data_IF_795693398427
#
_entry.id   IF_795693398427
#
_cell.length_a   1.000
_cell.length_b   1.000
_cell.length_c   1.000
_cell.angle_alpha   90.00
_cell.angle_beta   90.00
_cell.angle_gamma   90.00
#
_symmetry.space_group_name_H-M   'P 1'
#
loop_
_entity.id
_entity.type
_entity.pdbx_description
1 polymer ?
#
# COMPACT_ATOMS: atom_id res chain seq x y z
N UNK A 1 -50.01 10.01 11.99
CA UNK A 1 -49.00 10.29 12.94
C UNK A 1 -48.66 8.54 12.80
N UNK A 2 -47.50 8.10 11.99
CA UNK A 2 -47.11 6.80 11.96
C UNK A 2 -46.22 6.46 12.14
N UNK A 3 -44.97 6.11 13.72
CA UNK A 3 -43.64 6.75 13.55
C UNK A 3 -43.40 5.67 12.91
N UNK A 4 -41.98 5.95 11.98
CA UNK A 4 -41.14 5.15 11.37
C UNK A 4 -39.69 5.16 12.41
N UNK A 5 -39.93 3.41 13.03
CA UNK A 5 -38.74 3.03 13.81
C UNK A 5 -37.73 3.17 12.45
N UNK A 6 -36.82 4.27 12.91
CA UNK A 6 -35.35 3.92 12.37
C UNK A 6 -34.93 3.08 13.57
N UNK A 7 -34.79 2.14 12.67
CA UNK A 7 -33.34 0.47 13.06
C UNK A 7 -32.40 1.04 13.01
N UNK A 8 -31.70 1.92 13.66
CA UNK A 8 -30.46 2.56 13.81
C UNK A 8 -29.16 1.35 14.42
N UNK A 9 -28.79 0.39 13.88
CA UNK A 9 -27.80 -0.98 13.46
C UNK A 9 -26.94 -0.09 13.78
N UNK A 10 -26.78 0.00 15.01
CA UNK A 10 -25.09 0.38 15.74
C UNK A 10 -24.39 -1.13 15.47
N UNK A 11 -24.18 -1.61 14.70
CA UNK A 11 -22.86 -2.85 14.77
C UNK A 11 -21.36 -2.57 15.16
N UNK A 12 -22.00 -2.61 16.58
CA UNK A 12 -20.73 -3.31 17.11
C UNK A 12 -19.93 -4.27 16.52
N UNK A 13 -19.31 -3.91 15.73
CA UNK A 13 -18.67 -5.66 15.31
C UNK A 13 -16.93 -5.62 16.11
N UNK A 14 -17.27 -5.86 16.95
CA UNK A 14 -15.71 -6.39 17.60
C UNK A 14 -15.29 -8.05 16.66
N UNK A 15 -14.62 -7.58 15.89
CA UNK A 15 -13.89 -8.52 15.00
C UNK A 15 -12.49 -8.59 14.46
N UNK A 16 -11.49 -8.18 15.32
CA UNK A 16 -10.03 -8.79 15.53
C UNK A 16 -10.20 -10.20 14.79
N UNK A 17 -9.67 -10.55 13.55
CA UNK A 17 -9.11 -11.97 13.01
C UNK A 17 -8.17 -11.63 11.79
N UNK A 18 -7.19 -10.77 11.64
CA UNK A 18 -6.61 -10.45 10.57
C UNK A 18 -6.31 -11.82 9.77
N UNK A 19 -6.97 -12.20 9.25
CA UNK A 19 -6.44 -13.68 7.78
C UNK A 19 -6.35 -12.78 6.98
N UNK A 20 -5.44 -12.73 6.19
CA UNK A 20 -5.24 -12.61 5.01
C UNK A 20 -5.71 -13.05 3.99
N UNK A 21 -7.24 -12.64 3.40
CA UNK A 21 -8.09 -13.20 2.52
C UNK A 21 -7.74 -13.01 1.19
N UNK A 22 -8.06 -13.71 0.34
CA UNK A 22 -7.48 -14.10 -1.19
C UNK A 22 -8.56 -13.04 -1.79
N UNK A 23 -7.99 -12.90 -2.83
CA UNK A 23 -8.58 -11.50 -3.95
C UNK A 23 -9.61 -12.15 -4.56
N UNK A 24 -10.16 -13.33 -4.52
CA UNK A 24 -11.26 -13.89 -5.02
C UNK A 24 -12.41 -13.31 -4.32
N UNK A 25 -12.54 -12.82 -3.38
CA UNK A 25 -13.56 -12.17 -2.63
C UNK A 25 -13.28 -10.48 -2.39
N UNK A 26 -13.42 -9.83 -2.76
CA UNK A 26 -13.71 -8.42 -2.62
C UNK A 26 -14.94 -8.52 -1.72
N UNK A 27 -15.26 -7.69 -0.64
CA UNK A 27 -16.06 -7.69 0.04
C UNK A 27 -16.19 -6.44 0.71
N UNK A 28 -17.70 -5.85 0.39
CA UNK A 28 -18.22 -4.31 1.07
C UNK A 28 -17.47 -4.45 2.61
N UNK A 29 -17.66 -3.36 3.26
CA UNK A 29 -17.72 -2.73 4.47
C UNK A 29 -18.43 -3.66 5.46
N UNK A 30 -20.07 -4.07 4.87
CA UNK A 30 -20.65 -4.74 5.23
C UNK A 30 -21.42 -6.11 4.73
N UNK A 31 -22.44 -6.55 5.49
CA UNK A 31 -22.61 -8.39 4.58
C UNK A 31 -23.45 -7.79 3.90
N UNK A 32 -23.42 -8.31 2.20
CA UNK A 32 -24.08 -8.51 1.21
C UNK A 32 -25.59 -9.35 1.41
N UNK A 33 -25.44 -10.57 2.73
CA UNK A 33 -26.62 -10.88 2.83
C UNK A 33 -27.59 -9.91 3.48
N UNK A 34 -27.30 -8.87 3.74
CA UNK A 34 -27.95 -7.85 4.65
C UNK A 34 -28.81 -6.78 3.86
N UNK A 35 -28.07 -6.80 2.67
CA UNK A 35 -28.11 -5.56 1.56
C UNK A 35 -29.75 -5.40 1.62
N UNK A 36 -29.93 -4.03 2.12
CA UNK A 36 -31.52 -3.53 1.84
C UNK A 36 -31.73 -2.49 1.23
N UNK A 37 -30.97 -1.97 0.88
CA UNK A 37 -31.43 -0.03 0.14
C UNK A 37 -30.52 -0.67 -1.35
N UNK A 38 -30.98 0.45 -2.28
CA UNK A 38 -30.57 0.01 -3.44
C UNK A 38 -29.19 0.78 -3.51
N UNK A 39 -28.56 0.88 -2.99
CA UNK A 39 -26.85 1.54 -3.03
C UNK A 39 -26.02 0.23 -2.45
N UNK A 40 -26.45 -0.36 -1.69
CA UNK A 40 -26.25 -1.86 -1.12
C UNK A 40 -26.19 -2.91 -1.82
N UNK A 41 -27.06 -2.98 -3.04
CA UNK A 41 -27.43 -4.27 -3.86
C UNK A 41 -26.72 -3.55 -5.13
N UNK A 42 -26.22 -2.48 -5.64
CA UNK A 42 -25.53 -2.46 -6.39
C UNK A 42 -24.42 -2.81 -6.32
N UNK A 43 -23.69 -1.71 -5.10
CA UNK A 43 -22.51 -2.52 -4.58
C UNK A 43 -22.20 -3.95 -4.63
N UNK A 44 -22.95 -4.87 -3.49
CA UNK A 44 -22.84 -6.13 -4.01
C UNK A 44 -23.26 -7.29 -5.06
N UNK A 45 -23.75 -6.44 -6.00
CA UNK A 45 -23.55 -7.04 -7.26
C UNK A 45 -22.39 -6.70 -8.60
N UNK A 46 -21.97 -5.72 -7.94
CA UNK A 46 -20.65 -5.15 -8.47
C UNK A 46 -19.55 -6.42 -9.27
N UNK A 47 -19.64 -6.41 -10.59
CA UNK A 47 -19.14 -8.05 -11.22
C UNK A 47 -17.76 -8.02 -10.94
N UNK A 48 -17.04 -6.72 -11.43
CA UNK A 48 -15.32 -6.21 -11.39
C UNK A 48 -15.41 -6.15 -9.94
N UNK A 49 -15.89 -6.30 -8.65
CA UNK A 49 -15.60 -5.96 -7.30
C UNK A 49 -15.35 -4.42 -6.87
N UNK A 50 -14.52 -3.02 -8.00
CA UNK A 50 -14.61 -2.00 -7.57
C UNK A 50 -14.67 -1.47 -6.44
N UNK A 51 -16.32 -1.20 -6.78
CA UNK A 51 -17.19 -0.75 -5.71
C UNK A 51 -17.07 -1.02 -4.31
N UNK A 52 -17.07 -3.19 -4.47
CA UNK A 52 -16.62 -3.69 -2.79
C UNK A 52 -15.70 -3.01 -2.49
N UNK A 53 -14.40 -2.66 -3.27
CA UNK A 53 -13.05 -2.52 -2.62
C UNK A 53 -13.06 -0.85 -2.52
N UNK A 54 -13.68 -0.03 -3.05
CA UNK A 54 -13.97 1.49 -2.23
C UNK A 54 -14.62 1.35 -1.38
N UNK A 55 -15.82 0.97 -1.17
CA UNK A 55 -16.72 1.29 0.12
C UNK A 55 -15.49 0.26 1.26
N UNK A 56 -15.59 -0.69 1.20
CA UNK A 56 -14.62 -1.43 2.53
C UNK A 56 -13.26 -0.18 2.27
N UNK A 57 -12.66 0.07 1.62
CA UNK A 57 -11.14 1.21 1.81
C UNK A 57 -11.65 2.48 2.44
N UNK A 58 -13.13 3.29 2.09
CA UNK A 58 -13.77 4.52 2.81
C UNK A 58 -14.32 3.94 4.33
N UNK A 59 -14.52 2.51 4.72
CA UNK A 59 -15.07 2.20 5.73
C UNK A 59 -13.70 2.24 6.71
N UNK A 60 -12.62 1.57 6.22
CA UNK A 60 -11.05 0.94 7.06
C UNK A 60 -10.82 2.77 7.26
N UNK A 61 -10.68 3.98 6.11
CA UNK A 61 -10.28 5.17 6.26
C UNK A 61 -10.87 6.11 7.67
N UNK A 62 -12.86 5.70 7.37
CA UNK A 62 -13.19 6.31 8.34
C UNK A 62 -13.27 5.96 10.11
N UNK A 63 -12.84 4.62 10.18
CA UNK A 63 -12.90 3.81 10.81
C UNK A 63 -11.63 4.42 11.78
N UNK A 64 -10.66 4.25 11.18
CA UNK A 64 -9.33 4.86 11.79
C UNK A 64 -8.91 6.14 12.14
N UNK A 65 -9.79 7.38 10.90
CA UNK A 65 -10.25 8.58 11.27
C UNK A 65 -10.68 8.98 12.84
N UNK A 66 -11.85 8.28 13.00
CA UNK A 66 -12.21 7.78 14.06
C UNK A 66 -11.92 7.57 15.19
N UNK A 67 -11.19 6.70 15.15
CA UNK A 67 -10.41 6.29 16.18
C UNK A 67 -9.28 7.38 16.67
N UNK A 68 -8.34 7.84 15.52
CA UNK A 68 -7.54 9.06 15.99
C UNK A 68 -7.72 9.98 16.16
N UNK A 69 -8.73 10.79 15.73
CA UNK A 69 -9.55 12.01 16.45
C UNK A 69 -10.24 11.59 17.76
N UNK A 70 -10.84 10.22 18.15
CA UNK A 70 -11.26 10.58 19.82
C UNK A 70 -9.89 10.56 20.48
N UNK A 71 -8.44 10.10 20.92
CA UNK A 71 -7.20 10.43 21.39
C UNK A 71 -6.56 11.87 21.23
N UNK A 72 -7.28 12.69 20.21
CA UNK A 72 -6.69 13.85 19.49
C UNK A 72 -6.48 15.37 20.64
N UNK A 73 -5.77 15.78 20.91
CA UNK A 73 -5.99 16.93 21.55
C UNK A 73 -6.47 18.42 20.91
N UNK A 74 -7.69 17.84 20.25
CA UNK A 74 -8.07 18.73 19.03
C UNK A 74 -8.91 19.42 20.82
N UNK A 75 -9.30 20.90 20.90
CA UNK A 75 -9.97 21.88 21.76
C UNK A 75 -11.49 21.44 21.33
N UNK A 76 -11.49 21.39 19.74
CA UNK A 76 -13.20 20.89 19.29
C UNK A 76 -13.30 19.44 18.96
N UNK A 77 -12.91 18.35 19.61
CA UNK A 77 -12.31 17.12 18.91
C UNK A 77 -14.20 16.36 18.88
N UNK A 78 -14.93 16.64 20.05
CA UNK A 78 -16.67 16.38 20.43
C UNK A 78 -17.34 16.95 19.08
N UNK A 79 -16.95 17.88 18.57
CA UNK A 79 -18.08 18.60 17.66
C UNK A 79 -16.83 18.09 16.23
N UNK A 80 -15.80 18.06 15.89
CA UNK A 80 -15.34 17.39 14.76
C UNK A 80 -15.85 15.24 14.76
N UNK A 81 -15.91 15.41 16.14
CA UNK A 81 -16.46 13.72 15.47
C UNK A 81 -18.02 13.53 15.34
N UNK A 82 -19.26 14.58 16.01
CA UNK A 82 -19.91 14.71 15.15
C UNK A 82 -20.06 14.93 13.85
N UNK A 83 -19.53 16.26 13.48
CA UNK A 83 -19.53 16.36 12.01
C UNK A 83 -18.81 15.48 11.08
N UNK A 84 -17.97 14.73 11.35
CA UNK A 84 -17.37 13.58 10.77
C UNK A 84 -18.26 12.16 10.25
N UNK A 85 -19.38 11.96 11.67
CA UNK A 85 -20.32 11.02 11.48
C UNK A 85 -21.29 11.67 10.86
N UNK A 86 -21.99 13.04 10.94
CA UNK A 86 -23.09 13.87 10.29
C UNK A 86 -22.56 13.75 8.86
N UNK A 87 -21.59 13.95 8.27
CA UNK A 87 -21.20 14.09 6.88
C UNK A 87 -21.15 12.47 6.29
N UNK A 88 -20.68 11.66 6.96
CA UNK A 88 -20.61 10.08 6.40
C UNK A 88 -22.20 9.96 6.08
N UNK A 89 -23.46 10.18 7.21
CA UNK A 89 -24.47 9.94 6.80
C UNK A 89 -24.95 10.97 5.90
N UNK A 90 -24.79 11.92 5.75
CA UNK A 90 -25.09 12.71 4.53
C UNK A 90 -24.68 12.05 3.42
N UNK A 91 -23.29 11.63 2.61
CA UNK A 91 -22.79 11.15 2.08
C UNK A 91 -23.39 9.64 1.70
N UNK A 92 -24.10 9.04 2.52
CA UNK A 92 -24.36 7.64 2.40
C UNK A 92 -25.41 7.59 2.13
N UNK A 93 -26.59 8.81 2.37
CA UNK A 93 -28.09 9.31 2.05
C UNK A 93 -28.40 9.36 0.48
N UNK A 94 -27.19 10.53 -0.02
CA UNK A 94 -27.22 10.97 -0.92
C UNK A 94 -26.64 10.12 -2.46
N UNK A 95 -25.83 8.72 -1.91
CA UNK A 95 -25.38 8.02 -2.96
C UNK A 95 -26.26 7.48 -4.07
N UNK A 96 -27.70 7.56 -3.58
CA UNK A 96 -28.78 7.16 -4.66
C UNK A 96 -29.08 8.65 -5.71
N UNK A 97 -28.42 9.41 -5.13
CA UNK A 97 -28.91 10.20 -6.07
C UNK A 97 -27.44 10.99 -7.25
N UNK A 98 -26.91 10.16 -7.32
CA UNK A 98 -25.70 10.29 -7.84
C UNK A 98 -25.19 9.62 -9.24
N UNK A 99 -24.97 10.20 -10.60
CA UNK A 99 -24.63 9.23 -11.47
C UNK A 99 -23.35 8.68 -12.14
N UNK A 100 -22.39 9.33 -11.05
CA UNK A 100 -21.22 8.16 -10.96
C UNK A 100 -21.16 7.56 -9.51
N UNK A 101 -21.05 6.81 -8.85
CA UNK A 101 -21.37 6.03 -7.62
C UNK A 101 -19.58 6.07 -7.44
N UNK A 102 -18.64 5.71 -8.41
CA UNK A 102 -17.35 5.15 -8.20
C UNK A 102 -16.51 6.58 -7.79
N UNK A 103 -16.65 7.58 -8.58
CA UNK A 103 -16.15 9.07 -8.49
C UNK A 103 -16.50 9.44 -7.00
N UNK A 104 -18.11 9.47 -6.45
CA UNK A 104 -18.07 10.00 -5.47
C UNK A 104 -17.18 9.14 -4.33
N UNK A 105 -17.16 8.04 -4.52
CA UNK A 105 -16.21 7.30 -3.39
C UNK A 105 -15.25 7.57 -3.36
N UNK A 106 -14.55 7.71 -4.76
CA UNK A 106 -13.40 8.14 -4.64
C UNK A 106 -12.55 9.69 -3.72
N UNK A 107 -13.86 10.61 -3.81
CA UNK A 107 -13.80 11.88 -3.66
C UNK A 107 -14.10 11.90 -2.03
N UNK A 108 -14.68 11.37 -1.69
CA UNK A 108 -15.28 10.77 -0.75
C UNK A 108 -13.83 10.18 0.65
N UNK A 109 -13.75 8.75 0.12
CA UNK A 109 -12.18 8.90 0.54
C UNK A 109 -11.37 9.97 0.47
N UNK A 110 -10.52 10.59 -0.68
CA UNK A 110 -9.69 11.89 -0.37
C UNK A 110 -10.17 12.49 0.68
N UNK A 111 -11.07 12.62 0.66
CA UNK A 111 -11.79 13.91 2.17
C UNK A 111 -11.74 13.47 3.03
N UNK A 112 -11.54 11.91 3.53
CA UNK A 112 -11.55 11.22 4.76
C UNK A 112 -10.14 11.34 5.11
N UNK A 113 -9.17 11.15 3.95
CA UNK A 113 -7.63 11.02 3.94
C UNK A 113 -7.10 12.16 4.39
N UNK A 114 -7.89 13.35 3.89
CA UNK A 114 -6.77 14.38 4.25
C UNK A 114 -7.21 14.78 5.81
N UNK A 115 -8.67 14.48 6.37
CA UNK A 115 -8.23 14.59 7.78
C UNK A 115 -8.38 14.42 8.37
N UNK A 116 -7.71 12.62 7.85
CA UNK A 116 -7.09 11.33 8.80
C UNK A 116 -5.42 12.16 8.65
N UNK A 117 -5.00 13.03 7.53
CA UNK A 117 -3.58 13.31 7.79
C UNK A 117 -3.70 14.66 8.63
N UNK A 118 -4.45 15.48 9.18
CA UNK A 118 -4.44 16.18 9.65
C UNK A 118 -4.48 15.69 11.48
N UNK A 119 -5.42 14.86 11.59
CA UNK A 119 -5.86 14.32 12.98
C UNK A 119 -3.97 13.87 13.32
N UNK A 120 -3.65 12.86 12.41
CA UNK A 120 -2.57 12.18 12.42
C UNK A 120 -1.71 13.10 12.54
N UNK A 121 -1.13 14.17 11.92
CA UNK A 121 -0.16 15.17 12.15
C UNK A 121 -0.13 15.67 13.54
N UNK A 122 -1.60 16.46 14.12
CA UNK A 122 -1.68 16.63 15.10
C UNK A 122 -1.37 16.03 16.49
N UNK A 123 -1.44 14.31 16.15
CA UNK A 123 -0.93 13.35 17.44
C UNK A 123 0.13 12.98 17.23
N UNK A 124 0.81 13.21 15.75
CA UNK A 124 2.52 12.57 16.19
C UNK A 124 3.49 13.82 15.60
N UNK A 125 3.05 14.90 16.30
CA UNK A 125 3.36 16.40 15.25
C UNK A 125 4.90 16.24 15.37
N UNK A 126 5.70 16.02 16.23
CA UNK A 126 7.28 15.97 16.10
C UNK A 126 7.55 14.70 15.18
N UNK A 127 6.81 14.07 15.14
CA UNK A 127 7.08 12.53 14.37
C UNK A 127 6.78 12.87 12.72
N UNK A 128 5.49 13.58 12.32
CA UNK A 128 5.48 14.01 11.22
C UNK A 128 6.07 15.08 10.80
N UNK A 129 6.90 15.96 11.29
CA UNK A 129 7.49 17.02 11.29
C UNK A 129 9.36 16.69 10.80
N UNK A 130 9.22 15.73 11.91
CA UNK A 130 10.53 15.09 11.21
C UNK A 130 10.86 13.98 9.96
N UNK A 131 9.61 13.28 9.84
CA UNK A 131 9.84 12.58 8.46
C UNK A 131 9.59 13.31 7.05
N UNK A 132 9.01 14.73 7.11
CA UNK A 132 9.07 15.52 6.41
C UNK A 132 10.29 16.09 5.76
N UNK A 133 11.31 16.04 6.65
CA UNK A 133 12.77 16.73 7.08
C UNK A 133 13.84 15.50 6.39
N UNK A 134 13.28 14.25 6.68
CA UNK A 134 13.64 12.80 6.52
C UNK A 134 14.18 12.70 5.07
N UNK A 135 15.28 13.15 4.60
CA UNK A 135 15.63 12.73 2.86
C UNK A 135 16.15 10.93 3.73
N UNK A 136 15.74 10.27 2.77
CA UNK A 136 16.28 8.81 2.93
C UNK A 136 17.16 8.30 3.79
N UNK A 137 17.34 8.10 4.82
CA UNK A 137 18.32 7.72 5.77
C UNK A 137 19.39 6.59 5.20
N UNK A 138 20.38 6.87 3.84
CA UNK A 138 20.81 6.02 3.36
C UNK A 138 22.24 5.68 3.65
N UNK A 139 22.44 6.29 4.66
CA UNK A 139 23.97 6.69 5.69
C UNK A 139 24.00 5.01 6.07
N UNK A 140 22.51 4.51 6.68
CA UNK A 140 22.86 3.42 7.76
C UNK A 140 22.76 2.15 6.94
N UNK A 141 22.63 2.18 5.39
CA UNK A 141 22.16 0.98 4.78
C UNK A 141 23.41 0.50 4.52
N UNK A 142 23.94 -0.55 4.10
CA UNK A 142 24.59 -1.05 3.73
C UNK A 142 24.54 -1.78 2.40
N UNK A 143 25.07 -1.11 0.89
CA UNK A 143 25.11 -1.29 -0.45
C UNK A 143 25.73 -2.93 -0.38
N UNK A 144 24.93 -3.29 -1.36
CA UNK A 144 25.35 -5.00 -1.69
C UNK A 144 26.09 -5.09 -3.05
N UNK A 145 27.20 -5.35 -3.38
CA UNK A 145 27.14 -5.02 -4.64
C UNK A 145 27.39 -6.30 -5.72
N UNK A 146 26.97 -6.06 -7.27
CA UNK A 146 26.73 -7.31 -7.56
C UNK A 146 27.50 -8.50 -7.65
N UNK A 147 26.14 -9.55 -7.59
CA UNK A 147 26.68 -11.10 -7.26
C UNK A 147 25.84 -11.85 -7.82
N UNK A 148 26.16 -13.03 -7.86
CA UNK A 148 25.33 -14.08 -8.28
C UNK A 148 25.05 -14.62 -7.10
N UNK A 149 24.82 -14.11 -6.01
CA UNK A 149 24.58 -14.79 -4.32
C UNK A 149 23.86 -13.91 -3.90
N UNK A 150 22.82 -14.47 -3.14
CA UNK A 150 21.83 -13.32 -2.16
C UNK A 150 22.45 -12.30 -1.27
N UNK A 151 22.18 -11.36 -0.98
CA UNK A 151 20.84 -10.62 -1.41
C UNK A 151 20.82 -10.36 -2.29
N UNK A 152 21.67 -10.09 -2.98
CA UNK A 152 21.92 -8.95 -4.74
C UNK A 152 21.32 -9.84 -5.56
N UNK A 153 21.27 -11.11 -5.77
CA UNK A 153 20.39 -11.89 -6.64
C UNK A 153 19.31 -11.92 -6.75
N UNK A 154 18.74 -12.18 -5.27
CA UNK A 154 17.63 -11.76 -5.12
C UNK A 154 17.01 -10.52 -5.25
N UNK A 155 17.33 -9.93 -4.81
CA UNK A 155 17.48 -7.94 -5.26
C UNK A 155 16.42 -7.80 -6.82
N UNK A 156 17.95 -8.55 -7.56
CA UNK A 156 17.65 -8.23 -8.78
C UNK A 156 16.49 -9.03 -9.60
N UNK A 157 16.61 -10.25 -9.68
CA UNK A 157 15.78 -11.24 -10.41
C UNK A 157 14.28 -11.17 -9.45
N UNK A 158 13.94 -10.75 -8.27
CA UNK A 158 12.55 -10.79 -7.91
C UNK A 158 12.63 -9.05 -7.43
N UNK A 159 13.07 -8.36 -7.36
CA UNK A 159 12.71 -6.74 -7.09
C UNK A 159 12.76 -5.94 -8.13
N UNK A 160 13.93 -6.20 -9.06
CA UNK A 160 14.55 -4.31 -9.71
C UNK A 160 14.90 -5.06 -11.03
N UNK A 161 14.14 -6.37 -11.57
CA UNK A 161 14.06 -6.53 -12.70
C UNK A 161 12.62 -5.65 -14.04
N UNK A 162 12.98 -5.26 -14.43
CA UNK A 162 12.04 -4.72 -15.82
C UNK A 162 12.61 -4.86 -17.15
N UNK A 163 11.42 -5.52 -17.40
CA UNK A 163 11.43 -5.86 -18.40
C UNK A 163 11.63 -5.00 -19.92
N UNK A 164 11.10 -3.95 -20.06
CA UNK A 164 10.34 -2.69 -20.88
C UNK A 164 11.90 -2.13 -21.11
N UNK A 165 12.88 -1.88 -20.23
CA UNK A 165 14.52 -1.14 -20.60
C UNK A 165 15.60 -1.74 -20.27
N UNK A 166 15.60 -3.10 -20.44
CA UNK A 166 16.51 -4.41 -20.22
C UNK A 166 16.08 -5.59 -20.73
N UNK A 167 17.53 -6.61 -20.30
CA UNK A 167 17.58 -7.87 -21.16
C UNK A 167 17.54 -8.66 -19.95
N UNK A 168 16.17 -8.91 -19.14
CA UNK A 168 15.91 -10.11 -17.98
C UNK A 168 16.46 -11.00 -18.11
N UNK A 169 15.45 -11.66 -18.99
CA UNK A 169 15.50 -12.85 -19.58
C UNK A 169 16.85 -13.55 -19.51
N UNK A 170 18.31 -12.40 -20.12
CA UNK A 170 19.39 -12.89 -20.10
C UNK A 170 20.04 -13.41 -18.82
N UNK A 171 19.83 -12.64 -17.70
CA UNK A 171 20.57 -12.91 -16.33
C UNK A 171 18.95 -13.63 -15.50
N UNK A 172 17.47 -13.64 -15.29
CA UNK A 172 16.71 -13.90 -14.65
C UNK A 172 16.27 -15.49 -15.28
N UNK A 173 15.84 -15.99 -14.73
CA UNK A 173 14.88 -17.45 -15.32
C UNK A 173 13.21 -17.03 -15.00
N UNK A 174 12.20 -17.58 -15.39
CA UNK A 174 10.67 -17.28 -15.21
C UNK A 174 10.69 -17.48 -14.07
N UNK A 175 11.21 -18.56 -12.76
CA UNK A 175 11.09 -18.92 -12.09
C UNK A 175 11.58 -17.35 -10.93
N UNK A 176 11.98 -16.39 -11.44
CA UNK A 176 12.65 -15.27 -11.10
C UNK A 176 14.39 -15.42 -10.13
N UNK A 177 14.84 -16.33 -10.64
CA UNK A 177 16.45 -17.21 -10.30
C UNK A 177 17.29 -16.54 -10.91
N UNK A 178 18.58 -16.26 -10.40
CA UNK A 178 19.57 -15.72 -11.25
C UNK A 178 20.35 -16.90 -12.22
N UNK A 179 20.74 -16.45 -13.62
CA UNK A 179 21.13 -17.26 -14.32
C UNK A 179 22.35 -17.18 -14.26
N UNK A 180 22.62 -18.01 -13.06
CA UNK A 180 24.61 -17.37 -12.17
C UNK A 180 25.63 -17.37 -13.33
N UNK A 181 25.63 -18.19 -14.17
CA UNK A 181 26.41 -17.69 -15.85
C UNK A 181 26.98 -16.90 -16.33
N UNK A 182 25.57 -16.20 -16.58
CA UNK A 182 25.44 -15.15 -17.63
C UNK A 182 25.67 -13.54 -16.77
N UNK A 183 24.96 -14.17 -15.33
CA UNK A 183 25.34 -12.98 -14.67
C UNK A 183 26.71 -12.50 -14.33
N UNK A 184 27.49 -14.02 -14.13
CA UNK A 184 28.72 -13.99 -13.49
C UNK A 184 29.49 -13.50 -14.68
N UNK A 185 29.29 -13.32 -15.83
CA UNK A 185 29.92 -13.04 -17.40
C UNK A 185 29.65 -11.30 -17.03
N UNK A 186 28.52 -11.02 -17.00
CA UNK A 186 28.01 -9.31 -17.11
C UNK A 186 28.61 -8.98 -15.99
N UNK A 187 29.20 -9.39 -15.02
CA UNK A 187 29.84 -8.74 -13.35
C UNK A 187 31.48 -8.74 -13.60
N UNK A 188 31.64 -9.44 -14.27
CA UNK A 188 33.37 -9.46 -15.07
C UNK A 188 33.23 -8.92 -15.62
N UNK A 189 32.22 -8.78 -16.94
CA UNK A 189 32.51 -8.03 -18.32
C UNK A 189 32.29 -6.37 -17.75
N UNK A 190 31.62 -6.03 -16.76
CA UNK A 190 31.01 -5.00 -16.77
C UNK A 190 30.16 -4.05 -17.49
N UNK A 191 29.07 -5.37 -17.85
CA UNK A 191 28.38 -5.37 -19.17
C UNK A 191 26.89 -5.19 -18.80
N UNK A 192 26.62 -5.08 -17.76
CA UNK A 192 25.23 -5.14 -16.87
C UNK A 192 25.20 -3.92 -18.22
N UNK A 193 24.29 -4.33 -18.98
CA UNK A 193 23.61 -3.47 -19.89
C UNK A 193 22.30 -2.15 -19.79
N UNK A 194 22.29 -2.20 -18.40
CA UNK A 194 21.72 -1.08 -17.53
C UNK A 194 21.93 -1.27 -15.96
N UNK A 195 21.87 0.37 -15.49
CA UNK A 195 22.22 0.30 -14.16
C UNK A 195 21.07 -0.30 -13.15
N UNK A 196 21.75 -1.76 -12.39
CA UNK A 196 20.99 -3.22 -11.73
C UNK A 196 20.35 -1.98 -10.57
N UNK A 197 19.10 -2.65 -9.68
CA UNK A 197 18.50 -2.50 -8.81
C UNK A 197 20.09 -2.19 -7.57
N UNK A 198 19.78 -1.38 -6.96
CA UNK A 198 20.96 -0.50 -5.87
C UNK A 198 20.04 -2.15 -4.98
N UNK A 199 20.68 -2.72 -4.22
CA UNK A 199 20.27 -3.98 -3.28
C UNK A 199 21.11 -3.56 -1.74
N UNK A 200 20.72 -3.29 -1.16
CA UNK A 200 21.32 -2.53 0.31
C UNK A 200 21.16 -4.22 1.17
N UNK A 201 21.32 -3.68 2.66
CA UNK A 201 20.96 -4.42 3.71
C UNK A 201 21.48 -4.14 5.14
N UNK A 202 20.11 -4.33 6.29
CA UNK A 202 20.44 -3.46 7.32
C UNK A 202 20.13 -4.68 8.49
N UNK A 203 20.99 -4.72 9.30
CA UNK A 203 20.42 -5.62 11.14
C UNK A 203 19.19 -4.08 11.63
N UNK A 204 17.95 -4.66 11.79
CA UNK A 204 17.33 -3.70 12.43
C UNK A 204 16.06 -4.45 12.95
N UNK A 205 15.70 -3.85 14.00
CA UNK A 205 14.28 -4.04 14.79
C UNK A 205 13.42 -3.58 14.30
N UNK A 206 12.93 -3.94 12.93
CA UNK A 206 12.05 -3.29 12.11
C UNK A 206 10.38 -3.37 12.47
N UNK A 207 10.04 -4.89 13.91
CA UNK A 207 8.91 -5.05 14.11
C UNK A 207 8.92 -4.54 15.86
N UNK A 208 9.66 -2.96 16.12
CA UNK A 208 10.44 -2.63 17.44
C UNK A 208 9.37 -3.81 18.42
N UNK A 209 10.53 -4.86 18.52
CA UNK A 209 10.23 -5.95 19.52
C UNK A 209 11.18 -6.28 20.41
N UNK A 210 12.18 -5.68 19.66
CA UNK A 210 13.53 -5.80 20.80
C UNK A 210 14.57 -7.02 19.83
N UNK A 211 14.09 -7.38 18.52
CA UNK A 211 14.81 -8.26 17.87
C UNK A 211 14.91 -8.07 16.09
N UNK A 212 15.96 -8.28 16.03
CA UNK A 212 17.31 -7.38 14.89
C UNK A 212 17.05 -8.58 14.17
N UNK A 213 15.78 -8.14 13.00
CA UNK A 213 15.56 -8.69 11.40
C UNK A 213 17.00 -8.22 10.21
N UNK A 214 17.11 -9.48 9.71
CA UNK A 214 18.10 -8.70 8.46
C UNK A 214 17.05 -8.21 7.04
N UNK A 215 17.12 -7.00 6.99
CA UNK A 215 15.96 -6.24 5.99
C UNK A 215 17.21 -6.16 4.81
N UNK A 216 16.22 -6.59 3.59
CA UNK A 216 17.19 -6.19 2.39
C UNK A 216 16.03 -5.13 1.98
N UNK A 217 16.10 -3.88 1.06
CA UNK A 217 15.86 -3.08 0.69
C UNK A 217 16.51 -3.09 -1.04
N UNK A 218 15.91 -3.31 -1.43
CA UNK A 218 15.46 -3.25 -3.34
C UNK A 218 15.28 -2.08 -4.06
N UNK A 219 16.00 -1.46 -4.22
CA UNK A 219 15.76 -0.06 -4.87
C UNK A 219 15.93 0.12 -6.42
N UNK A 220 15.03 0.06 -7.23
CA UNK A 220 14.54 -0.09 -8.68
C UNK A 220 14.53 1.49 -9.17
N UNK A 221 14.57 1.07 -10.48
CA UNK A 221 13.74 2.80 -11.10
C UNK A 221 12.54 2.90 -11.13
N UNK A 222 11.88 2.39 -10.89
CA UNK A 222 10.43 2.57 -10.77
C UNK A 222 9.46 2.18 -9.12
N UNK A 223 10.27 1.19 -8.56
CA UNK A 223 9.74 0.89 -7.30
C UNK A 223 11.09 0.63 -6.18
N UNK A 224 10.62 0.53 -5.32
CA UNK A 224 11.49 -0.25 -4.05
C UNK A 224 10.58 -1.16 -3.09
N UNK A 225 11.45 -2.42 -2.82
CA UNK A 225 10.82 -3.19 -1.46
C UNK A 225 11.69 -3.93 -0.77
N UNK A 226 10.28 -3.84 0.32
CA UNK A 226 11.24 -4.21 1.87
C UNK A 226 11.14 -5.11 2.57
N UNK A 227 12.23 -6.25 2.69
CA UNK A 227 12.12 -7.70 2.59
C UNK A 227 12.72 -8.06 4.34
N UNK A 228 12.02 -8.87 4.62
CA UNK A 228 13.03 -9.97 5.86
C UNK A 228 13.80 -10.96 5.34
N UNK A 229 15.22 -11.04 5.47
CA UNK A 229 15.50 -11.98 5.18
C UNK A 229 16.19 -13.12 6.23
N UNK A 230 15.94 -14.36 6.02
CA UNK A 230 16.46 -15.63 7.34
C UNK A 230 16.53 -16.83 6.38
N UNK A 231 17.65 -17.02 6.97
CA UNK A 231 17.80 -18.50 6.78
C UNK A 231 18.29 -18.73 4.64
N UNK A 232 19.29 -18.37 4.61
CA UNK A 232 19.20 -18.29 2.62
C UNK A 232 18.14 -17.43 1.93
N UNK A 233 16.69 -17.56 2.48
CA UNK A 233 15.62 -16.77 1.57
C UNK A 233 14.94 -15.92 2.17
N UNK A 234 14.19 -15.14 1.74
CA UNK A 234 12.80 -14.38 1.53
C UNK A 234 11.94 -15.01 2.47
N UNK A 235 11.67 -14.67 3.27
CA UNK A 235 10.55 -15.00 5.10
C UNK A 235 9.19 -14.01 3.87
N UNK A 236 8.44 -14.55 3.12
CA UNK A 236 7.11 -14.06 2.97
C UNK A 236 6.40 -13.56 3.97
N UNK A 237 6.16 -14.55 5.31
CA UNK A 237 5.46 -14.69 6.39
C UNK A 237 5.58 -13.00 7.27
N UNK A 238 6.97 -12.67 7.22
CA UNK A 238 7.56 -12.04 8.05
C UNK A 238 7.46 -11.14 7.23
N UNK A 239 7.86 -10.66 5.82
CA UNK A 239 7.46 -9.25 4.99
C UNK A 239 6.22 -9.00 4.77
N UNK A 240 5.02 -9.89 4.99
CA UNK A 240 3.64 -9.14 4.83
C UNK A 240 3.00 -8.71 5.76
N UNK A 241 3.60 -8.53 6.69
CA UNK A 241 3.53 -7.70 7.82
C UNK A 241 4.08 -6.31 7.63
N UNK A 242 5.31 -5.80 6.41
CA UNK A 242 5.39 -4.63 5.97
C UNK A 242 4.71 -3.69 5.22
N UNK A 243 3.99 -4.67 4.48
CA UNK A 243 2.80 -4.35 3.57
C UNK A 243 1.52 -4.57 4.29
N UNK A 244 0.47 -3.68 3.40
CA UNK A 244 -0.74 -3.27 3.78
C UNK A 244 -2.03 -3.58 3.08
N UNK A 245 -3.27 -2.93 3.08
CA UNK A 245 -3.86 -3.10 2.81
C UNK A 245 -3.91 -1.25 1.51
N UNK A 246 -3.61 -0.38 1.94
CA UNK A 246 -2.86 0.88 1.30
C UNK A 246 -2.29 0.78 -0.20
N UNK A 247 -2.05 -0.18 -0.86
CA UNK A 247 -2.12 -0.73 -2.09
C UNK A 247 -3.04 -1.01 -2.87
N UNK A 248 -4.46 -0.07 -2.49
CA UNK A 248 -5.44 -0.17 -3.35
C UNK A 248 -5.12 0.91 -4.39
N UNK A 249 -5.23 0.46 -5.28
CA UNK A 249 -5.55 1.15 -7.23
C UNK A 249 -6.44 0.85 -7.62
N UNK A 250 -7.33 1.85 -7.60
CA UNK A 250 -8.71 1.91 -7.90
C UNK A 250 -9.31 2.94 -8.52
N UNK A 251 -9.96 3.61 -9.67
CA UNK A 251 -10.38 4.70 -9.72
C UNK A 251 -10.50 5.28 -11.28
N UNK A 252 -10.65 6.11 -11.50
CA UNK A 252 -11.17 6.26 -13.24
C UNK A 252 -9.68 7.21 -13.62
N UNK A 253 -9.03 7.63 -12.89
CA UNK A 253 -7.43 7.96 -13.00
C UNK A 253 -6.78 6.49 -13.37
N UNK A 254 -7.04 5.55 -12.75
CA UNK A 254 -5.94 4.67 -12.18
C UNK A 254 -6.39 3.75 -12.90
N UNK A 255 -5.55 3.80 -14.53
CA UNK A 255 -6.25 2.40 -15.28
C UNK A 255 -5.98 1.38 -14.86
N UNK A 256 -6.73 0.41 -15.32
CA UNK A 256 -7.03 -0.89 -15.07
C UNK A 256 -5.71 -1.34 -15.78
N UNK A 257 -4.64 -0.38 -16.14
CA UNK A 257 -3.70 -1.25 -16.85
C UNK A 257 -2.61 -1.90 -16.19
N UNK A 258 -2.83 -2.64 -14.79
CA UNK A 258 -1.34 -3.13 -14.26
C UNK A 258 -0.10 -3.63 -15.17
N UNK A 259 -0.85 -4.25 -16.17
CA UNK A 259 0.00 -4.67 -16.86
C UNK A 259 -0.23 -4.13 -18.13
N UNK A 260 0.86 -3.78 -19.19
CA UNK A 260 2.52 -4.48 -19.72
C UNK A 260 2.96 -3.46 -20.17
N UNK A 261 3.85 -3.13 -19.87
CA UNK A 261 5.86 -3.61 -20.30
C UNK A 261 6.72 -4.47 -18.83
N UNK A 262 5.56 -4.60 -18.21
CA UNK A 262 6.30 -5.31 -16.72
C UNK A 262 5.62 -6.27 -16.20
N UNK A 263 5.33 -7.44 -16.75
CA UNK A 263 5.01 -8.81 -16.37
C UNK A 263 6.18 -9.46 -14.76
N UNK A 264 7.43 -8.30 -14.81
CA UNK A 264 8.50 -8.88 -13.53
C UNK A 264 7.89 -7.95 -12.22
N UNK A 265 7.63 -6.65 -12.35
CA UNK A 265 7.25 -5.83 -10.91
C UNK A 265 5.64 -6.65 -10.60
N UNK A 266 5.20 -7.20 -11.68
CA UNK A 266 3.31 -7.62 -11.19
C UNK A 266 3.61 -8.90 -10.32
N UNK A 267 4.48 -9.59 -11.03
CA UNK A 267 4.83 -11.35 -10.20
C UNK A 267 5.55 -10.78 -9.18
N UNK A 268 6.62 -9.72 -8.89
CA UNK A 268 7.20 -10.16 -8.32
C UNK A 268 6.48 -9.25 -7.04
N UNK A 269 5.54 -8.31 -6.93
CA UNK A 269 5.34 -8.05 -5.86
C UNK A 269 3.69 -8.92 -5.23
N UNK A 270 3.49 -9.61 -6.45
CA UNK A 270 2.12 -10.74 -6.35
C UNK A 270 3.13 -11.65 -5.56
N UNK A 271 4.01 -12.02 -5.65
CA UNK A 271 5.17 -13.41 -5.43
C UNK A 271 5.51 -13.32 -3.67
N UNK A 272 6.34 -11.91 -4.15
CA UNK A 272 6.96 -11.62 -2.99
C UNK A 272 6.46 -10.18 -2.04
N UNK A 273 6.12 -9.04 -2.59
CA UNK A 273 5.77 -8.19 -1.60
C UNK A 273 4.43 -8.13 -1.22
N UNK A 274 3.01 -9.08 -1.89
CA UNK A 274 1.82 -9.29 -1.44
C UNK A 274 1.88 -10.80 -1.18
N UNK A 275 2.13 -11.54 -0.45
CA UNK A 275 1.77 -13.67 -0.69
C UNK A 275 0.53 -13.10 0.34
N UNK A 276 -0.32 -12.18 0.41
CA UNK A 276 -1.43 -11.91 1.55
C UNK A 276 -2.82 -11.37 0.31
N UNK A 277 -2.52 -11.26 -0.80
CA UNK A 277 -3.96 -10.67 -1.27
C UNK A 277 -4.37 -9.11 -1.68
N UNK A 278 -3.77 -8.14 -1.27
CA UNK A 278 -4.20 -7.34 -0.44
C UNK A 278 -4.62 -6.35 -1.56
N UNK A 279 -4.06 -6.57 -2.76
CA UNK A 279 -4.28 -5.87 -3.91
C UNK A 279 -5.69 -6.36 -4.86
N UNK A 280 -6.60 -5.77 -4.65
CA UNK A 280 -7.39 -6.00 -6.22
C UNK A 280 -7.06 -4.84 -6.82
N UNK A 281 -7.76 -5.84 -8.09
CA UNK A 281 -8.21 -5.61 -9.40
C UNK A 281 -6.87 -5.66 -10.51
N UNK A 282 -6.31 -7.03 -10.20
CA UNK A 282 -5.15 -7.22 -11.24
C UNK A 282 -6.05 -7.85 -12.44
N UNK A 283 -6.14 -7.48 -13.61
CA UNK A 283 -6.97 -8.27 -14.99
C UNK A 283 -6.25 -9.18 -15.43
N UNK A 284 -7.49 -10.43 -15.27
CA UNK A 284 -6.43 -11.46 -16.34
C UNK A 284 -5.38 -11.55 -17.42
N UNK A 285 -5.86 -10.21 -18.53
CA UNK A 285 -5.53 -9.47 -20.00
C UNK A 285 -5.47 -7.98 -19.56
N UNK A 286 -4.45 -7.37 -19.95
CA UNK A 286 -4.22 -5.81 -19.83
C UNK A 286 -3.75 -5.35 -21.63
N UNK A 287 -4.37 -4.11 -21.80
CA UNK A 287 -4.07 -3.48 -23.24
C UNK A 287 -3.02 -2.25 -22.59
N UNK A 288 -2.01 -2.25 -23.16
CA UNK A 288 -1.22 -1.44 -22.96
C UNK A 288 -1.80 0.52 -23.53
N UNK A 289 -1.16 1.32 -22.35
CA UNK A 289 -1.22 2.64 -22.60
C UNK A 289 -0.02 3.37 -22.13
N UNK A 290 0.89 4.08 -22.75
CA UNK A 290 1.91 4.64 -22.23
C UNK A 290 2.22 6.09 -21.27
N UNK A 291 1.10 6.58 -20.92
CA UNK A 291 0.11 7.53 -20.60
C UNK A 291 0.35 8.03 -19.08
N UNK A 292 0.20 6.37 -18.46
CA UNK A 292 -0.54 5.90 -17.10
C UNK A 292 0.00 4.99 -16.12
N UNK A 293 -0.29 6.09 -14.98
CA UNK A 293 0.84 5.70 -13.90
C UNK A 293 0.66 3.98 -13.38
N UNK A 294 1.88 3.30 -13.42
CA UNK A 294 2.02 2.42 -13.25
C UNK A 294 2.25 2.01 -11.87
N UNK A 295 2.24 0.96 -10.99
CA UNK A 295 3.30 0.48 -9.97
C UNK A 295 4.05 1.44 -9.71
N UNK A 296 5.00 2.18 -10.34
CA UNK A 296 6.22 2.39 -11.12
C UNK A 296 6.56 3.49 -10.46
N UNK A 297 6.32 3.92 -9.10
CA UNK A 297 6.65 4.99 -7.82
C UNK A 297 6.32 4.24 -6.65
N UNK A 298 6.03 2.93 -5.78
CA UNK A 298 6.12 2.75 -4.57
C UNK A 298 7.99 3.14 -4.38
N UNK A 299 7.91 3.54 -3.25
CA UNK A 299 9.67 3.91 -2.54
C UNK A 299 9.38 3.40 -0.77
N UNK A 300 9.65 2.44 -0.48
CA UNK A 300 9.68 1.84 0.51
C UNK A 300 11.12 1.78 1.53
N UNK A 301 11.31 2.83 2.60
CA UNK A 301 12.46 3.01 3.30
C UNK A 301 12.12 2.33 4.78
N UNK A 302 13.10 2.89 5.68
CA UNK A 302 12.81 2.98 6.92
C UNK A 302 13.55 4.04 7.41
N UNK A 303 12.69 4.57 8.30
CA UNK A 303 13.23 6.49 9.28
C UNK A 303 13.31 5.67 10.48
N UNK A 304 14.53 6.30 11.30
CA UNK A 304 14.20 5.86 12.97
C UNK A 304 13.80 7.45 13.52
N UNK A 305 13.20 7.18 14.61
CA UNK A 305 12.74 8.80 15.03
C UNK A 305 12.70 7.95 16.96
N UNK A 306 13.22 8.63 17.95
CA UNK A 306 13.33 8.73 19.76
C UNK A 306 13.21 7.08 19.47
N UNK A 307 14.00 6.41 18.96
CA UNK A 307 14.30 5.18 18.97
C UNK A 307 13.12 3.87 18.82
N UNK A 308 12.50 4.38 17.79
CA UNK A 308 11.56 2.99 17.42
C UNK A 308 12.35 3.38 15.27
N UNK A 309 11.52 2.55 14.88
CA UNK A 309 12.10 2.50 13.71
C UNK A 309 10.45 2.52 12.90
N UNK A 310 10.17 2.99 12.22
CA UNK A 310 8.96 3.22 11.43
C UNK A 310 8.71 3.21 9.26
N UNK A 311 8.09 2.41 8.48
CA UNK A 311 8.66 2.04 7.72
C UNK A 311 7.84 3.68 6.87
N UNK A 312 8.91 3.79 5.86
CA UNK A 312 8.34 4.87 4.94
C UNK A 312 7.80 4.37 3.87
N UNK A 313 6.52 5.35 3.24
CA UNK A 313 6.28 4.16 2.12
C UNK A 313 5.79 5.74 1.30
N UNK A 314 6.68 5.72 -0.12
CA UNK A 314 6.11 7.34 -0.86
C UNK A 314 5.43 6.44 -1.82
N UNK A 315 4.46 6.89 -2.18
CA UNK A 315 3.50 6.48 -3.77
C UNK A 315 3.00 8.17 -4.21
N UNK A 316 3.72 7.40 -5.57
CA UNK A 316 3.90 8.50 -6.80
C UNK A 316 2.72 8.38 -7.47
N UNK A 317 1.59 7.45 -7.54
CA UNK A 317 0.23 7.51 -8.46
C UNK A 317 0.06 8.45 -8.92
N UNK A 318 0.02 9.74 -7.93
CA UNK A 318 -0.44 10.88 -8.63
C UNK A 318 0.55 12.24 -9.17
N UNK A 319 1.74 11.87 -9.43
CA UNK A 319 3.22 12.73 -9.30
C UNK A 319 2.31 13.65 -10.61
N UNK A 320 1.50 13.40 -11.35
CA UNK A 320 1.25 13.84 -12.70
C UNK A 320 -0.16 14.33 -13.05
N UNK A 321 -0.67 14.09 -11.60
CA UNK A 321 -2.06 15.04 -11.45
C UNK A 321 -1.89 16.60 -10.22
N UNK A 322 -1.82 17.19 -11.27
CA UNK A 322 -0.96 18.36 -10.37
C UNK A 322 -2.07 19.05 -9.42
N UNK A 323 -3.47 18.94 -9.82
CA UNK A 323 -4.90 19.00 -8.61
C UNK A 323 -4.90 17.77 -8.04
N UNK A 324 -4.02 16.75 -7.69
CA UNK A 324 -4.27 15.58 -6.77
C UNK A 324 -3.70 16.25 -4.94
N UNK A 325 -4.74 15.71 -4.60
CA UNK A 325 -4.66 16.31 -3.06
C UNK A 325 -4.36 14.97 -2.39
N UNK A 326 -4.02 13.68 -2.83
CA UNK A 326 -4.01 12.38 -2.02
C UNK A 326 -2.53 12.87 -1.22
N UNK A 327 -2.45 11.89 -0.10
CA UNK A 327 -1.26 12.20 0.25
C UNK A 327 -0.29 11.07 -0.44
N UNK A 328 0.90 11.54 -0.86
CA UNK A 328 1.80 10.85 -1.63
C UNK A 328 2.93 10.20 -0.51
N UNK A 329 2.94 10.86 0.90
CA UNK A 329 3.96 9.49 2.10
C UNK A 329 2.93 9.67 3.38
N UNK A 330 3.67 8.28 3.46
CA UNK A 330 2.72 7.13 4.63
C UNK A 330 4.08 6.76 5.86
N UNK A 331 3.61 7.48 6.99
CA UNK A 331 4.81 6.45 7.74
C UNK A 331 4.09 5.51 8.96
N UNK A 332 4.62 4.44 8.54
CA UNK A 332 3.45 3.55 9.79
C UNK A 332 4.66 2.89 10.91
N UNK A 333 4.21 2.74 12.02
CA UNK A 333 5.07 1.89 12.95
C UNK A 333 4.45 0.75 12.59
N UNK A 334 5.45 -0.14 12.91
CA UNK A 334 4.95 -1.55 12.97
C UNK A 334 5.31 -2.15 14.48
N UNK A 335 4.72 -2.35 15.27
CA UNK A 335 4.86 -3.29 16.58
C UNK A 335 4.31 -4.92 16.90
N UNK A 336 4.97 -5.64 16.40
CA UNK A 336 4.81 -7.24 16.33
C UNK A 336 3.89 -7.64 15.22
N UNK A 337 2.87 -7.74 15.26
CA UNK A 337 1.93 -8.17 13.60
C UNK A 337 0.92 -6.91 13.39
N UNK A 338 1.11 -5.20 14.15
CA UNK A 338 -0.17 -4.25 14.24
C UNK A 338 1.25 -3.46 12.97
N UNK A 339 0.55 -2.83 11.68
CA UNK A 339 0.92 -1.83 11.15
C UNK A 339 0.11 -1.09 11.49
N UNK A 340 0.56 -0.11 11.86
CA UNK A 340 -0.22 1.43 12.52
C UNK A 340 0.36 2.68 11.79
N UNK A 341 -0.44 3.43 10.76
CA UNK A 341 -0.38 4.54 10.16
C UNK A 341 -0.05 5.74 10.77
N UNK A 342 0.80 6.36 10.92
CA UNK A 342 1.12 7.24 12.17
C UNK A 342 1.34 8.76 11.42
N UNK A 343 1.76 8.95 9.95
CA UNK A 343 1.87 10.11 9.58
C UNK A 343 0.95 10.11 7.94
N UNK A 344 0.32 10.95 7.74
CA UNK A 344 0.27 10.79 6.13
C UNK A 344 0.31 12.42 5.33
N UNK A 345 0.91 12.85 4.32
CA UNK A 345 1.12 14.04 4.04
C UNK A 345 1.29 14.00 2.06
#
# INVERSE_FOLDING_TARGET
MQKFLIVLGLCLMLAISANAQSPEEAKPSFDCAKASTEVEKIICNDEDGELQNLDRYMGEVYTQLRKELKISNFADKEQRLKDLLDSQRAFIKNLNEVDFIKDSYEERITQLLKLLGEVLDSNNKELCEYARKNKFGDSKWQEVPPSVNPPFSIGYCAFGANDKYGNFDNYCTENREIIKKEMAKAIKEKSLFISPPRVYKRKIDINNDGVLDNVILSDGEYFSALWIYKNGKLDAKASGKIYGDDLHFHGEKTSYQTVMVNEVPSIAFDTYALPSNKISGIPEQAEFNSEIPILSYLTYGVMEFQGKNYITLWNGRFNFDENSTYPETRIYLLEGNKRELKCTF
#
